data_IF_811114607828
#
_entry.id   IF_811114607828
#
_cell.length_a   1.000
_cell.length_b   1.000
_cell.length_c   1.000
_cell.angle_alpha   90.00
_cell.angle_beta   90.00
_cell.angle_gamma   90.00
#
_symmetry.space_group_name_H-M   'P 1'
#
loop_
_entity.id
_entity.type
_entity.pdbx_description
1 polymer ?
#
# COMPACT_ATOMS: atom_id res chain seq x y z
N UNK A 1 15.02 13.83 -34.24
CA UNK A 1 14.64 13.50 -32.61
C UNK A 1 15.90 12.70 -32.37
N UNK A 2 16.30 13.83 -31.59
CA UNK A 2 17.86 13.21 -30.96
C UNK A 2 17.23 11.77 -30.03
N UNK A 3 18.27 11.12 -30.13
CA UNK A 3 18.09 9.89 -29.63
C UNK A 3 18.17 10.72 -28.01
N UNK A 4 17.24 10.49 -27.42
CA UNK A 4 17.35 10.31 -25.64
C UNK A 4 17.98 9.38 -25.04
N UNK A 5 18.92 9.93 -24.48
CA UNK A 5 20.28 8.80 -24.02
C UNK A 5 19.43 8.06 -23.09
N UNK A 6 19.58 6.73 -22.88
CA UNK A 6 18.55 6.06 -21.83
C UNK A 6 19.17 6.13 -20.43
N UNK A 7 18.29 7.07 -19.43
CA UNK A 7 18.62 6.84 -18.28
C UNK A 7 18.40 6.09 -17.64
N UNK A 8 19.21 5.65 -16.35
CA UNK A 8 18.70 4.63 -15.09
C UNK A 8 17.28 5.30 -14.59
N UNK A 9 16.95 4.29 -14.01
CA UNK A 9 15.32 4.74 -13.88
C UNK A 9 15.58 5.62 -12.38
N UNK A 10 15.92 5.55 -11.47
CA UNK A 10 16.37 6.77 -10.81
C UNK A 10 16.30 8.48 -11.20
N UNK A 11 17.24 8.26 -12.26
CA UNK A 11 17.09 9.19 -13.08
C UNK A 11 15.64 9.70 -13.62
N UNK A 12 15.12 9.14 -14.48
CA UNK A 12 13.70 8.81 -14.85
C UNK A 12 12.86 8.90 -14.05
N UNK A 13 12.64 8.65 -12.64
CA UNK A 13 11.44 8.93 -11.84
C UNK A 13 11.49 10.71 -11.06
N UNK A 14 13.24 10.94 -10.96
CA UNK A 14 13.57 12.27 -10.45
C UNK A 14 13.38 13.24 -11.39
N UNK A 15 13.10 13.06 -12.34
CA UNK A 15 13.10 14.19 -14.07
C UNK A 15 11.65 14.45 -13.38
N UNK A 16 10.99 12.98 -13.72
CA UNK A 16 9.17 12.99 -13.72
C UNK A 16 9.22 13.85 -12.54
N UNK A 17 9.29 13.59 -10.96
CA UNK A 17 8.98 14.14 -9.70
C UNK A 17 9.65 15.88 -10.17
N UNK A 18 10.36 16.08 -10.73
CA UNK A 18 10.55 17.84 -11.02
C UNK A 18 9.88 18.36 -11.80
N UNK A 19 9.73 17.80 -12.89
CA UNK A 19 8.99 18.58 -14.12
C UNK A 19 8.03 17.71 -14.83
N UNK A 20 7.44 16.75 -14.34
CA UNK A 20 6.20 16.45 -14.95
C UNK A 20 5.16 17.10 -14.18
N UNK A 21 3.63 16.86 -14.96
CA UNK A 21 2.63 16.96 -14.47
C UNK A 21 1.47 15.95 -13.89
N UNK A 22 0.39 16.18 -14.10
CA UNK A 22 -0.28 15.00 -13.28
C UNK A 22 -0.12 14.89 -11.90
N UNK A 23 -0.42 13.77 -11.16
CA UNK A 23 -0.07 13.69 -9.83
C UNK A 23 1.10 13.83 -9.73
N UNK A 24 2.59 13.83 -10.32
CA UNK A 24 3.55 13.89 -9.61
C UNK A 24 3.89 15.72 -9.72
N UNK A 25 3.05 16.24 -10.54
CA UNK A 25 3.06 17.85 -10.06
C UNK A 25 2.14 18.46 -9.43
N UNK A 26 1.21 17.39 -9.02
CA UNK A 26 0.16 18.01 -7.39
C UNK A 26 1.04 17.60 -6.41
N UNK A 27 1.91 16.28 -6.44
CA UNK A 27 2.59 16.23 -5.10
C UNK A 27 3.60 17.28 -5.15
N UNK A 28 4.33 17.67 -6.18
CA UNK A 28 5.16 18.77 -6.39
C UNK A 28 4.81 19.95 -5.50
N UNK A 29 3.46 20.09 -6.29
CA UNK A 29 2.83 21.70 -5.63
C UNK A 29 2.52 21.47 -4.00
N UNK A 30 2.18 20.32 -3.81
CA UNK A 30 1.49 19.84 -2.15
C UNK A 30 3.00 19.91 -1.47
N UNK A 31 3.90 19.07 -1.72
CA UNK A 31 5.55 18.77 -0.53
C UNK A 31 5.81 19.63 -1.08
N UNK A 32 6.53 20.57 -0.18
CA UNK A 32 7.39 22.00 -0.20
C UNK A 32 8.89 20.67 -0.30
N UNK A 33 9.26 20.79 -1.10
CA UNK A 33 11.09 20.65 -1.19
C UNK A 33 10.68 19.00 -1.81
N UNK A 34 9.92 18.50 -2.48
CA UNK A 34 9.66 16.81 -2.60
C UNK A 34 10.96 16.42 -3.49
N UNK A 35 10.86 17.55 -4.61
CA UNK A 35 12.69 17.21 -5.42
C UNK A 35 13.78 16.65 -4.78
N UNK A 36 14.23 17.84 -3.61
CA UNK A 36 15.19 17.62 -2.63
C UNK A 36 15.36 16.07 -2.32
N UNK A 37 13.92 16.14 -1.45
CA UNK A 37 13.91 14.48 -0.81
C UNK A 37 14.10 13.39 -1.66
N UNK A 38 13.38 13.03 -2.50
CA UNK A 38 13.84 12.20 -3.52
C UNK A 38 15.35 11.74 -3.98
N UNK A 39 15.71 12.98 -4.38
CA UNK A 39 17.19 13.36 -4.59
C UNK A 39 18.17 12.74 -3.50
N UNK A 40 17.68 13.29 -2.53
CA UNK A 40 18.51 12.30 -1.02
C UNK A 40 17.83 11.09 -0.68
N UNK A 41 16.84 10.54 -0.86
CA UNK A 41 17.04 9.33 -0.78
C UNK A 41 17.44 8.28 -2.07
N UNK A 42 17.23 8.90 -3.47
CA UNK A 42 17.79 8.34 -4.58
C UNK A 42 19.27 8.21 -4.06
N UNK A 43 20.32 8.95 -3.91
CA UNK A 43 21.27 9.05 -3.08
C UNK A 43 22.23 8.10 -2.23
N UNK A 44 21.06 8.02 -1.24
CA UNK A 44 21.39 7.49 -0.12
C UNK A 44 22.07 5.79 -0.74
N UNK A 45 23.11 5.13 0.02
CA UNK A 45 23.32 3.77 0.05
C UNK A 45 23.10 3.30 1.49
N UNK A 46 23.05 3.46 2.61
CA UNK A 46 23.51 2.71 3.63
C UNK A 46 22.07 2.67 4.33
N UNK A 47 22.15 1.42 4.50
CA UNK A 47 20.32 0.73 5.24
C UNK A 47 19.59 1.56 6.13
N UNK A 48 20.65 1.92 7.13
CA UNK A 48 19.95 2.73 8.12
C UNK A 48 18.91 3.84 7.39
N UNK A 49 19.70 4.69 6.70
CA UNK A 49 20.18 6.08 6.33
C UNK A 49 18.71 6.28 5.10
N UNK A 50 18.99 5.22 4.03
CA UNK A 50 17.70 4.52 3.22
C UNK A 50 16.28 4.86 3.84
N UNK A 51 16.35 3.57 5.06
CA UNK A 51 14.65 3.34 5.83
C UNK A 51 14.48 4.84 6.42
N UNK A 52 15.35 6.11 7.13
CA UNK A 52 14.90 7.07 7.50
C UNK A 52 14.34 8.15 6.26
N UNK A 53 14.97 7.86 5.40
CA UNK A 53 14.99 8.74 4.20
C UNK A 53 13.75 8.55 3.60
N UNK A 54 13.12 6.96 3.81
CA UNK A 54 11.72 6.51 2.97
C UNK A 54 11.00 6.90 3.83
N UNK A 55 11.04 6.68 5.21
CA UNK A 55 10.34 7.05 6.30
C UNK A 55 9.87 8.51 5.97
N UNK A 56 10.69 9.53 6.23
CA UNK A 56 10.61 10.87 6.33
C UNK A 56 9.84 11.35 4.96
N UNK A 57 10.14 10.65 4.05
CA UNK A 57 8.98 10.92 2.07
C UNK A 57 7.61 10.53 2.51
N UNK A 58 7.19 8.81 3.44
CA UNK A 58 6.72 8.65 3.68
C UNK A 58 5.30 9.36 4.36
N UNK A 59 5.94 10.44 5.26
CA UNK A 59 5.22 10.98 6.28
C UNK A 59 4.70 12.30 5.81
N UNK A 60 5.51 12.83 4.54
CA UNK A 60 5.31 14.31 3.99
C UNK A 60 3.87 13.93 3.09
N UNK A 61 3.88 12.19 2.22
CA UNK A 61 3.07 12.13 1.32
C UNK A 61 1.42 11.50 2.03
N UNK A 62 1.50 10.59 3.35
CA UNK A 62 0.48 10.48 4.56
C UNK A 62 -0.08 11.51 4.95
N UNK A 63 0.73 12.43 5.44
CA UNK A 63 -0.12 13.44 5.84
C UNK A 63 -0.81 14.17 4.90
N UNK A 64 -0.35 14.07 3.57
CA UNK A 64 -1.24 14.78 2.57
C UNK A 64 -2.35 14.03 1.97
N UNK A 65 -2.07 12.72 1.99
CA UNK A 65 -3.45 11.87 1.67
C UNK A 65 -4.09 11.43 3.05
N UNK A 66 -4.29 12.35 3.90
CA UNK A 66 -5.37 12.07 5.29
C UNK A 66 -4.97 10.75 5.45
N UNK A 67 -3.61 10.37 5.57
CA UNK A 67 -3.03 9.33 6.59
C UNK A 67 -1.90 9.10 7.43
N UNK A 68 -1.79 10.73 7.94
CA UNK A 68 -0.91 10.94 8.84
C UNK A 68 -1.05 10.06 9.94
N UNK A 69 -2.16 9.63 10.53
CA UNK A 69 -2.74 8.24 11.52
C UNK A 69 -2.11 7.24 11.36
N UNK A 70 -1.63 6.80 9.86
CA UNK A 70 -1.10 5.25 10.01
C UNK A 70 0.19 5.41 9.98
N UNK A 71 0.85 6.73 10.32
CA UNK A 71 2.64 6.73 10.38
C UNK A 71 3.18 5.89 11.35
N UNK A 72 2.74 5.62 12.63
CA UNK A 72 3.25 5.17 13.70
C UNK A 72 3.12 3.57 12.95
N UNK A 73 2.12 2.84 12.27
CA UNK A 73 2.40 1.55 12.14
C UNK A 73 3.48 1.34 10.99
N UNK A 74 3.80 2.38 9.55
CA UNK A 74 4.61 2.18 8.90
C UNK A 74 6.17 2.09 9.50
N UNK A 75 5.96 3.42 10.54
CA UNK A 75 7.61 3.14 11.51
C UNK A 75 7.90 2.43 12.33
N UNK A 76 6.79 1.39 12.69
CA UNK A 76 6.64 0.09 13.60
C UNK A 76 7.38 -0.56 12.42
N UNK A 77 6.58 -1.22 11.29
CA UNK A 77 7.52 -2.06 10.21
C UNK A 77 9.03 -1.56 10.01
N UNK A 78 9.20 -0.61 9.87
CA UNK A 78 10.82 0.40 9.19
C UNK A 78 11.56 0.21 10.56
N UNK A 79 11.01 -0.21 11.92
CA UNK A 79 11.39 -0.59 13.23
C UNK A 79 12.03 -2.40 13.30
N UNK A 80 10.75 -2.84 12.61
CA UNK A 80 11.25 -4.29 12.99
C UNK A 80 12.17 -4.51 11.91
N UNK A 81 12.30 -3.46 10.64
CA UNK A 81 13.26 -4.26 9.71
C UNK A 81 14.68 -3.81 9.84
N UNK A 82 14.82 -2.87 10.87
CA UNK A 82 16.30 -2.37 11.17
C UNK A 82 16.60 -3.34 12.42
N UNK A 83 15.66 -4.18 13.07
CA UNK A 83 15.64 -5.01 14.24
C UNK A 83 15.86 -6.60 13.77
N UNK A 84 15.94 -6.68 12.41
CA UNK A 84 16.19 -7.91 11.75
C UNK A 84 14.81 -8.74 12.36
N UNK A 85 13.47 -8.29 13.17
CA UNK A 85 12.23 -9.16 13.63
C UNK A 85 11.29 -9.55 12.49
N UNK A 86 11.64 -9.64 11.19
CA UNK A 86 10.58 -9.94 10.19
C UNK A 86 11.96 -11.35 9.68
N UNK A 87 10.76 -12.22 9.80
CA UNK A 87 11.40 -13.73 9.19
C UNK A 87 11.31 -14.21 8.15
N UNK A 88 10.74 -13.28 7.62
CA UNK A 88 10.40 -13.56 5.38
C UNK A 88 11.65 -13.80 5.22
N UNK A 89 11.61 -14.74 4.29
CA UNK A 89 13.36 -15.44 3.40
C UNK A 89 13.51 -14.07 2.39
N UNK A 90 12.33 -13.72 1.82
CA UNK A 90 12.67 -12.98 1.02
C UNK A 90 12.66 -11.37 1.53
N UNK A 91 12.90 -11.25 2.68
CA UNK A 91 12.52 -9.65 3.23
C UNK A 91 13.96 -8.90 2.53
N UNK A 92 13.45 -7.75 2.13
CA UNK A 92 13.80 -6.69 1.31
C UNK A 92 13.12 -5.50 2.30
N UNK A 93 13.94 -4.65 1.94
CA UNK A 93 13.73 -3.34 2.54
C UNK A 93 12.53 -2.99 2.01
N UNK A 94 11.05 -3.33 3.14
CA UNK A 94 10.01 -2.88 2.72
C UNK A 94 9.67 -1.61 2.85
N UNK A 95 10.37 -0.89 3.61
CA UNK A 95 10.09 0.73 3.90
C UNK A 95 10.75 1.37 2.62
N UNK A 96 11.92 0.95 2.29
CA UNK A 96 12.34 1.47 0.64
C UNK A 96 11.47 1.06 0.03
N UNK A 97 10.98 0.16 -0.35
CA UNK A 97 10.06 -0.77 -1.25
C UNK A 97 9.02 0.22 -1.49
N UNK A 98 8.42 0.18 -0.72
CA UNK A 98 6.90 1.12 -0.30
C UNK A 98 7.12 2.59 -0.98
N UNK A 99 8.09 2.98 -1.01
CA UNK A 99 7.94 4.01 -1.48
C UNK A 99 8.66 4.24 -2.99
N UNK A 100 9.33 2.95 -3.72
CA UNK A 100 9.76 3.07 -4.45
C UNK A 100 8.39 2.57 -5.65
N UNK A 101 7.69 2.18 -4.92
CA UNK A 101 6.57 1.32 -5.53
C UNK A 101 5.98 2.29 -6.04
N UNK A 102 5.64 3.49 -4.61
CA UNK A 102 4.44 4.55 -4.99
C UNK A 102 4.99 5.28 -6.40
N UNK A 103 6.39 5.92 -6.25
CA UNK A 103 6.65 6.79 -7.11
C UNK A 103 7.03 6.06 -8.75
N UNK A 104 6.81 4.54 -8.27
CA UNK A 104 6.84 4.28 -10.06
C UNK A 104 5.22 3.98 -10.25
N UNK A 105 4.46 3.90 -9.62
CA UNK A 105 2.96 3.58 -10.03
C UNK A 105 2.56 5.57 -10.18
N UNK A 106 2.61 6.37 -9.88
CA UNK A 106 2.97 7.60 -9.76
C UNK A 106 3.05 8.32 -11.43
N UNK A 107 4.75 7.53 -11.96
CA UNK A 107 5.11 7.65 -13.31
C UNK A 107 4.41 6.90 -14.36
N UNK A 108 3.99 5.79 -13.98
CA UNK A 108 2.72 4.96 -14.53
C UNK A 108 1.40 5.62 -15.38
N UNK A 109 0.74 6.24 -14.25
CA UNK A 109 -1.09 6.56 -14.14
C UNK A 109 -0.22 8.03 -15.00
N UNK A 110 0.70 8.83 -14.70
CA UNK A 110 0.84 10.01 -15.48
C UNK A 110 1.43 9.76 -17.09
N UNK A 111 2.20 9.33 -17.40
CA UNK A 111 2.26 8.37 -19.16
C UNK A 111 2.16 7.30 -19.47
N UNK A 112 1.52 6.71 -18.84
CA UNK A 112 0.55 5.15 -19.92
C UNK A 112 -0.48 5.34 -19.58
N UNK A 113 -1.08 5.81 -20.82
CA UNK A 113 -2.52 6.87 -20.74
C UNK A 113 -3.88 5.51 -20.83
N UNK A 114 -3.39 4.15 -21.44
CA UNK A 114 -4.29 3.41 -21.46
C UNK A 114 -4.12 2.53 -19.96
N UNK A 115 -3.42 2.61 -19.10
CA UNK A 115 -3.64 2.13 -17.26
C UNK A 115 -4.03 3.54 -17.09
N UNK A 116 -4.08 4.98 -16.97
CA UNK A 116 -4.57 6.05 -16.76
C UNK A 116 -5.96 6.09 -16.85
N UNK A 117 -6.58 5.70 -18.39
CA UNK A 117 -8.09 6.04 -18.23
C UNK A 117 -8.68 4.95 -17.84
N UNK A 118 -8.16 3.60 -18.24
CA UNK A 118 -9.12 2.14 -16.69
C UNK A 118 -9.21 2.75 -15.84
N UNK A 119 -7.83 3.25 -15.44
CA UNK A 119 -8.12 3.82 -13.36
C UNK A 119 -8.88 4.47 -13.95
N UNK A 120 -9.08 5.58 -14.27
CA UNK A 120 -9.90 7.21 -14.36
C UNK A 120 -11.11 6.64 -14.42
N UNK A 121 -11.44 5.69 -15.29
CA UNK A 121 -12.84 5.50 -15.66
C UNK A 121 -14.02 4.22 -14.84
N UNK A 122 -12.55 3.56 -13.86
CA UNK A 122 -13.16 2.66 -12.46
C UNK A 122 -13.38 3.97 -11.28
N UNK A 123 -12.69 4.75 -11.24
CA UNK A 123 -12.98 5.79 -10.25
C UNK A 123 -14.18 6.76 -10.87
N UNK A 124 -13.99 6.86 -11.92
CA UNK A 124 -15.72 7.69 -12.26
C UNK A 124 -15.66 9.13 -10.99
N UNK A 125 -14.60 10.01 -11.15
CA UNK A 125 -15.26 11.07 -10.67
C UNK A 125 -14.84 12.36 -11.19
N UNK A 126 -15.04 13.56 -10.89
CA UNK A 126 -14.62 15.14 -11.42
C UNK A 126 -13.54 15.26 -11.16
N UNK A 127 -12.38 14.44 -10.30
CA UNK A 127 -11.79 14.43 -9.40
C UNK A 127 -10.75 12.92 -9.50
N UNK A 128 -10.53 12.86 -10.79
CA UNK A 128 -9.67 11.28 -10.59
C UNK A 128 -8.35 11.15 -9.89
N UNK A 129 -7.47 12.43 -10.61
CA UNK A 129 -6.25 11.95 -10.25
C UNK A 129 -5.97 12.64 -8.38
N UNK A 130 -7.08 13.10 -7.62
CA UNK A 130 -6.55 13.00 -6.34
C UNK A 130 -7.18 11.54 -5.63
N UNK A 131 -8.39 11.40 -6.41
CA UNK A 131 -9.10 9.76 -5.65
C UNK A 131 -7.94 8.62 -6.35
N UNK A 132 -7.41 8.84 -7.04
CA UNK A 132 -6.17 8.03 -7.49
C UNK A 132 -4.89 7.68 -6.56
N UNK A 133 -4.67 8.82 -6.45
CA UNK A 133 -3.39 9.38 -5.34
C UNK A 133 -3.77 8.88 -3.74
N UNK A 134 -5.28 9.37 -3.95
CA UNK A 134 -5.35 8.65 -1.99
C UNK A 134 -5.50 7.00 -2.13
N UNK A 135 -6.00 6.19 -3.31
CA UNK A 135 -6.40 5.11 -3.23
C UNK A 135 -4.74 4.46 -3.46
N UNK A 136 -4.07 4.46 -4.53
CA UNK A 136 -2.63 4.52 -4.31
C UNK A 136 -1.47 4.18 -3.43
N UNK A 137 -1.79 5.23 -2.32
CA UNK A 137 -1.50 5.85 -0.69
C UNK A 137 -1.61 4.25 0.05
N UNK A 138 -3.23 3.51 -0.57
CA UNK A 138 -2.71 2.19 0.14
C UNK A 138 -2.45 1.31 -0.27
N UNK A 139 -2.58 1.38 -1.75
CA UNK A 139 -1.92 0.31 -2.46
C UNK A 139 -0.26 0.26 -2.71
N UNK A 140 -0.11 1.33 -2.38
CA UNK A 140 1.25 0.94 -2.46
C UNK A 140 2.42 1.62 -1.06
N UNK A 141 1.95 2.55 -0.25
CA UNK A 141 2.64 3.04 0.45
C UNK A 141 2.49 2.32 2.25
N UNK A 142 1.33 1.81 2.37
CA UNK A 142 1.00 0.71 3.13
C UNK A 142 0.53 -0.36 3.32
N UNK A 143 0.83 -0.71 1.75
CA UNK A 143 0.70 -2.35 1.44
C UNK A 143 1.16 -3.24 2.49
N UNK A 144 2.51 -2.47 3.31
CA UNK A 144 2.88 -3.87 3.87
C UNK A 144 2.80 -3.69 5.21
N UNK A 145 2.32 -2.97 5.78
CA UNK A 145 1.80 -2.21 7.14
C UNK A 145 1.54 -3.69 7.97
N UNK A 146 1.13 -4.76 6.92
CA UNK A 146 0.33 -5.91 7.71
C UNK A 146 1.74 -6.81 8.35
N UNK A 147 3.02 -6.68 7.89
CA UNK A 147 4.23 -7.58 8.43
C UNK A 147 4.51 -7.29 9.75
N UNK A 148 3.64 -6.69 10.80
CA UNK A 148 3.38 -6.05 11.75
C UNK A 148 3.28 -7.54 12.37
N UNK A 149 2.35 -8.36 11.74
CA UNK A 149 1.95 -9.90 12.56
C UNK A 149 2.35 -11.08 11.71
N UNK A 150 3.40 -11.02 10.79
CA UNK A 150 3.84 -11.85 9.55
C UNK A 150 4.05 -12.92 10.79
N UNK A 151 5.10 -12.92 12.02
CA UNK A 151 5.54 -13.57 13.29
C UNK A 151 4.73 -13.64 13.86
N UNK A 152 3.31 -13.70 13.99
CA UNK A 152 2.43 -13.57 15.15
C UNK A 152 3.25 -14.88 16.30
N UNK A 153 3.26 -16.02 15.86
CA UNK A 153 2.68 -17.29 16.72
C UNK A 153 4.55 -16.94 17.82
N UNK A 154 5.73 -16.14 16.99
CA UNK A 154 7.24 -16.06 17.93
C UNK A 154 6.82 -15.02 18.99
N UNK A 155 6.10 -14.35 19.36
CA UNK A 155 5.69 -13.30 20.36
C UNK A 155 6.45 -12.61 20.48
N UNK A 156 7.57 -12.75 19.72
CA UNK A 156 8.57 -11.25 19.76
C UNK A 156 8.61 -10.16 19.88
N UNK A 157 6.76 -9.53 18.98
CA UNK A 157 6.65 -8.04 18.81
C UNK A 157 5.38 -7.79 19.12
N UNK A 158 4.80 -8.30 20.41
CA UNK A 158 3.53 -7.90 21.24
C UNK A 158 3.49 -6.59 20.83
N UNK A 159 4.67 -5.31 21.25
CA UNK A 159 4.70 -4.11 21.52
C UNK A 159 3.68 -3.00 20.20
N UNK A 160 4.19 -4.08 18.92
CA UNK A 160 3.92 -3.76 17.81
C UNK A 160 2.53 -3.86 17.69
N UNK A 161 1.95 -5.03 18.35
CA UNK A 161 0.65 -5.32 17.72
C UNK A 161 -0.27 -4.67 18.98
N UNK A 162 -0.12 -4.12 19.86
CA UNK A 162 -0.58 -3.19 21.26
C UNK A 162 -0.82 -1.84 20.50
N UNK A 163 0.48 -1.55 19.39
CA UNK A 163 -0.03 -0.17 19.08
C UNK A 163 -1.07 -0.20 17.94
N UNK A 164 -1.10 -1.59 17.52
CA UNK A 164 -2.53 -1.01 16.50
C UNK A 164 -3.86 -1.13 17.40
N UNK A 165 -4.20 -1.90 18.96
CA UNK A 165 -5.36 -2.23 19.03
C UNK A 165 -5.10 -0.60 20.09
N UNK A 166 -3.91 0.50 20.16
CA UNK A 166 -3.59 1.50 20.51
C UNK A 166 -4.49 2.53 19.84
N UNK A 167 -4.50 2.20 18.39
CA UNK A 167 -4.77 2.62 17.28
C UNK A 167 -6.69 2.95 17.60
N UNK A 168 -6.92 1.48 17.87
CA UNK A 168 -8.21 1.46 17.95
C UNK A 168 -8.60 1.99 19.30
N UNK A 169 -8.46 3.04 19.70
CA UNK A 169 -8.42 4.06 21.17
C UNK A 169 -8.78 5.13 20.98
N UNK A 170 -10.32 5.63 21.58
CA UNK A 170 -10.01 7.10 21.70
C UNK A 170 -9.52 8.08 21.66
N UNK A 171 -8.65 7.99 22.45
CA UNK A 171 -7.20 8.55 22.97
C UNK A 171 -6.20 9.00 21.57
N UNK A 172 -6.32 7.74 20.59
CA UNK A 172 -5.97 7.91 19.33
C UNK A 172 -6.24 8.61 18.20
N UNK A 173 -7.20 8.24 18.13
CA UNK A 173 -8.55 8.99 17.20
C UNK A 173 -8.91 10.79 17.37
N UNK A 174 -8.22 11.35 19.20
CA UNK A 174 -8.49 12.27 19.20
C UNK A 174 -7.12 13.15 19.19
N UNK A 175 -6.10 12.44 19.13
CA UNK A 175 -4.98 13.07 18.42
C UNK A 175 -4.86 13.55 16.97
N UNK A 176 -5.76 13.03 16.19
CA UNK A 176 -5.92 13.46 14.94
C UNK A 176 -7.35 14.26 14.40
N UNK A 177 -7.97 14.55 15.99
CA UNK A 177 -9.13 15.43 15.92
C UNK A 177 -8.75 16.88 16.56
N UNK A 178 -7.24 16.35 16.89
CA UNK A 178 -6.96 18.21 17.44
C UNK A 178 -7.43 19.44 16.99
N UNK A 179 -7.49 19.82 15.59
CA UNK A 179 -8.36 20.89 14.83
C UNK A 179 -10.12 20.96 15.76
N UNK A 180 -10.83 20.29 15.49
CA UNK A 180 -11.93 20.03 16.27
C UNK A 180 -12.01 20.81 17.09
N UNK A 181 -13.29 21.67 17.38
CA UNK A 181 -13.80 22.67 18.21
C UNK A 181 -13.84 21.43 19.54
N UNK A 182 -13.74 22.34 20.58
CA UNK A 182 -13.75 21.28 22.26
C UNK A 182 -15.25 21.08 22.19
N UNK A 183 -16.61 21.53 21.62
CA UNK A 183 -17.41 20.89 21.64
C UNK A 183 -18.04 20.08 20.68
N UNK A 184 -17.16 20.00 19.38
CA UNK A 184 -17.09 19.06 18.61
C UNK A 184 -16.28 17.59 19.15
N UNK A 185 -14.90 18.11 19.83
CA UNK A 185 -14.23 17.05 20.58
C UNK A 185 -15.50 16.23 21.72
N UNK A 186 -16.18 16.51 22.60
CA UNK A 186 -17.04 15.68 23.16
C UNK A 186 -18.35 15.18 22.50
N UNK A 187 -19.05 15.76 21.21
CA UNK A 187 -19.65 14.97 20.33
C UNK A 187 -19.24 13.32 20.31
N UNK A 188 -18.19 13.75 19.36
CA UNK A 188 -16.96 13.09 19.09
C UNK A 188 -16.49 11.69 20.04
N UNK A 189 -16.39 12.30 21.66
CA UNK A 189 -16.30 11.34 22.49
C UNK A 189 -17.70 10.44 22.84
N UNK A 190 -19.12 11.29 22.71
CA UNK A 190 -19.87 10.47 22.97
C UNK A 190 -20.29 9.30 22.00
N UNK A 191 -20.08 10.05 20.49
CA UNK A 191 -20.28 8.84 19.50
C UNK A 191 -19.27 7.67 19.74
N UNK A 192 -18.00 7.78 20.26
CA UNK A 192 -17.21 6.69 20.28
C UNK A 192 -17.43 5.60 21.42
N UNK A 193 -18.11 6.39 22.45
CA UNK A 193 -18.21 5.72 23.87
C UNK A 193 -19.67 4.47 23.20
N UNK A 194 -20.31 4.68 22.46
CA UNK A 194 -21.68 4.43 21.48
C UNK A 194 -21.11 3.33 20.81
N UNK A 195 -20.07 3.65 20.11
CA UNK A 195 -19.48 2.69 19.15
C UNK A 195 -18.53 1.92 20.03
N UNK A 196 -18.37 2.37 21.29
CA UNK A 196 -17.40 1.25 21.73
C UNK A 196 -18.10 -0.12 22.78
N UNK A 197 -19.11 0.83 23.15
CA UNK A 197 -20.39 -0.31 24.30
C UNK A 197 -21.13 -1.03 23.18
N UNK A 198 -21.28 -0.71 22.03
CA UNK A 198 -22.14 -1.76 20.98
C UNK A 198 -21.39 -2.66 20.52
N UNK A 199 -20.02 -2.31 19.90
CA UNK A 199 -19.07 -3.45 18.90
C UNK A 199 -17.88 -4.17 19.95
N UNK A 200 -17.50 -4.11 21.29
CA UNK A 200 -16.67 -4.28 21.78
C UNK A 200 -15.33 -4.92 21.20
N UNK A 201 -14.80 -3.71 20.71
CA UNK A 201 -13.05 -4.05 20.21
C UNK A 201 -12.01 -5.22 20.54
N UNK A 202 -11.97 -6.48 20.07
CA UNK A 202 -11.05 -7.52 20.50
C UNK A 202 -9.85 -6.69 20.74
N UNK A 203 -8.80 -7.34 21.70
CA UNK A 203 -7.85 -7.05 21.73
C UNK A 203 -6.76 -8.00 20.35
N UNK A 204 -6.31 -7.36 19.49
CA UNK A 204 -5.26 -8.02 18.82
C UNK A 204 -4.26 -8.44 18.99
N UNK A 205 -3.27 -8.02 20.34
CA UNK A 205 -2.27 -8.31 20.77
C UNK A 205 -2.57 -9.67 21.29
N UNK A 206 -3.80 -9.57 21.70
CA UNK A 206 -4.16 -11.13 23.16
C UNK A 206 -4.28 -12.56 22.26
N UNK A 207 -5.15 -12.55 21.46
CA UNK A 207 -5.18 -13.64 20.73
C UNK A 207 -3.95 -14.92 20.55
N UNK A 208 -4.28 -15.80 20.68
CA UNK A 208 -3.38 -17.15 20.54
C UNK A 208 -2.63 -17.83 19.82
N UNK A 209 -3.19 -17.77 18.07
CA UNK A 209 -2.30 -18.09 17.23
C UNK A 209 -3.08 -17.66 16.03
N UNK A 210 -2.08 -17.61 14.90
CA UNK A 210 -2.73 -16.84 13.56
C UNK A 210 -3.86 -17.08 13.23
N UNK A 211 -4.59 -17.87 13.14
CA UNK A 211 -5.97 -18.07 13.09
C UNK A 211 -6.86 -17.17 13.57
N UNK A 212 -6.98 -17.79 14.96
CA UNK A 212 -7.68 -16.21 15.69
C UNK A 212 -6.98 -15.09 15.72
N UNK A 213 -6.34 -14.60 15.41
CA UNK A 213 -5.49 -13.25 14.62
C UNK A 213 -6.38 -12.23 13.68
N UNK A 214 -6.42 -13.73 11.98
CA UNK A 214 -7.23 -13.55 10.96
C UNK A 214 -8.90 -13.28 11.25
N UNK A 215 -9.35 -14.23 12.16
CA UNK A 215 -10.64 -13.86 12.60
C UNK A 215 -11.26 -12.79 13.65
N UNK A 216 -10.21 -12.43 14.11
CA UNK A 216 -10.42 -11.48 15.07
C UNK A 216 -10.35 -9.50 14.02
N UNK A 217 -9.14 -10.12 12.88
CA UNK A 217 -8.95 -8.77 11.91
C UNK A 217 -10.21 -9.10 11.14
N UNK A 218 -11.23 -9.84 10.47
CA UNK A 218 -11.81 -10.23 9.37
C UNK A 218 -12.96 -9.75 10.22
N UNK A 219 -13.37 -9.62 11.26
CA UNK A 219 -14.65 -9.32 11.81
C UNK A 219 -14.82 -7.74 12.24
N UNK A 220 -15.47 -7.49 11.25
CA UNK A 220 -15.58 -5.81 11.17
C UNK A 220 -17.24 -6.09 11.19
N UNK A 221 -17.91 -6.01 12.60
CA UNK A 221 -19.18 -6.11 13.10
C UNK A 221 -20.25 -4.24 12.13
N UNK A 222 -19.66 -3.60 12.54
CA UNK A 222 -19.97 -2.38 11.82
C UNK A 222 -20.35 -1.88 10.73
N UNK A 223 -19.49 -3.06 9.84
CA UNK A 223 -19.90 -2.95 8.44
C UNK A 223 -21.21 -3.23 7.80
N UNK A 224 -21.95 -4.30 8.57
CA UNK A 224 -23.44 -3.77 8.42
C UNK A 224 -24.02 -2.70 8.25
N UNK A 225 -23.72 -2.12 8.90
CA UNK A 225 -24.83 -0.56 9.12
C UNK A 225 -24.25 0.41 7.83
N UNK A 226 -23.02 0.26 7.62
CA UNK A 226 -22.18 1.03 6.62
C UNK A 226 -22.32 -0.01 5.24
N UNK A 227 -22.09 -1.09 5.29
CA UNK A 227 -22.48 -1.75 3.84
C UNK A 227 -23.80 -3.06 4.22
N UNK A 228 -25.00 -3.13 4.03
CA UNK A 228 -26.15 -3.93 4.28
C UNK A 228 -26.10 -5.59 4.05
N UNK A 229 -25.13 -5.18 2.95
CA UNK A 229 -24.47 -7.17 2.55
C UNK A 229 -23.34 -7.68 3.45
N UNK A 230 -22.63 -7.04 3.92
CA UNK A 230 -21.18 -7.56 4.16
C UNK A 230 -21.18 -7.77 6.15
N UNK A 231 -20.41 -7.94 6.60
CA UNK A 231 -20.19 -8.47 8.10
C UNK A 231 -18.79 -8.96 8.41
N UNK A 232 -17.65 -9.13 7.16
CA UNK A 232 -16.34 -9.10 7.08
C UNK A 232 -15.76 -8.91 6.29
N UNK A 233 -14.68 -8.22 6.71
CA UNK A 233 -13.50 -7.92 5.57
C UNK A 233 -12.98 -8.30 4.42
N UNK A 234 -12.63 -9.73 4.53
CA UNK A 234 -12.37 -10.45 3.54
C UNK A 234 -13.45 -10.64 2.37
N UNK A 235 -14.87 -10.80 3.14
CA UNK A 235 -15.50 -11.03 2.30
C UNK A 235 -16.43 -9.79 1.63
N UNK A 236 -16.07 -8.64 1.97
CA UNK A 236 -16.47 -6.76 1.82
C UNK A 236 -15.27 -7.42 0.13
N UNK A 237 -14.26 -7.53 0.50
CA UNK A 237 -13.01 -7.30 -0.30
C UNK A 237 -13.10 -8.39 -1.91
N UNK A 238 -13.50 -9.62 -1.59
CA UNK A 238 -13.73 -10.80 -2.52
C UNK A 238 -14.90 -10.64 -3.24
N UNK A 239 -16.22 -9.35 -2.68
CA UNK A 239 -17.61 -9.53 -3.39
C UNK A 239 -17.78 -9.24 -4.83
N UNK A 240 -17.12 -8.16 -5.50
CA UNK A 240 -17.17 -8.00 -6.98
C UNK A 240 -16.92 -9.16 -7.97
N UNK A 241 -15.87 -10.05 -8.04
CA UNK A 241 -14.75 -10.95 -8.48
C UNK A 241 -14.17 -11.69 -7.61
N UNK A 242 -14.30 -13.03 -7.73
CA UNK A 242 -13.67 -14.18 -7.23
C UNK A 242 -12.12 -13.96 -7.72
N UNK A 243 -11.57 -13.69 -7.06
CA UNK A 243 -10.17 -13.65 -7.89
C UNK A 243 -9.14 -15.49 -7.00
N UNK A 244 -8.76 -15.97 -8.07
CA UNK A 244 -8.53 -17.10 -7.79
C UNK A 244 -9.23 -17.92 -6.52
N UNK A 245 -8.68 -18.76 -5.68
CA UNK A 245 -8.93 -19.40 -4.71
C UNK A 245 -10.01 -18.73 -3.91
N UNK A 246 -9.85 -17.43 -3.72
CA UNK A 246 -10.56 -16.23 -3.08
C UNK A 246 -9.77 -15.81 -1.69
N UNK A 247 -9.77 -15.37 -1.16
CA UNK A 247 -9.00 -13.99 -0.20
C UNK A 247 -9.12 -15.33 1.25
N UNK A 248 -10.51 -15.40 1.73
CA UNK A 248 -11.05 -16.55 2.64
C UNK A 248 -9.51 -17.77 2.94
N UNK A 249 -9.86 -18.09 1.66
CA UNK A 249 -9.26 -19.72 1.76
C UNK A 249 -7.73 -19.66 1.43
N UNK A 250 -7.31 -18.36 1.23
CA UNK A 250 -6.05 -17.85 1.23
C UNK A 250 -5.21 -17.82 2.77
N UNK A 251 -6.08 -16.65 3.39
CA UNK A 251 -5.64 -16.33 4.69
C UNK A 251 -5.79 -17.37 5.59
N UNK A 252 -6.89 -18.43 5.90
CA UNK A 252 -6.40 -19.29 6.16
C UNK A 252 -5.95 -20.42 6.09
N UNK A 253 -5.46 -20.81 4.83
CA UNK A 253 -4.16 -21.87 4.27
C UNK A 253 -3.06 -20.80 5.30
N UNK A 254 -2.31 -19.87 5.05
CA UNK A 254 -1.51 -19.12 5.43
C UNK A 254 -1.49 -19.20 7.20
N UNK A 255 -2.64 -19.23 7.70
CA UNK A 255 -2.69 -19.10 9.13
C UNK A 255 -2.47 -20.55 9.53
N UNK A 256 -2.41 -21.64 9.02
CA UNK A 256 -2.51 -22.93 9.51
C UNK A 256 -1.46 -23.82 8.55
N UNK A 257 -1.04 -23.15 7.88
CA UNK A 257 0.19 -24.07 7.23
C UNK A 257 1.71 -23.14 6.70
N UNK A 258 1.29 -21.75 6.74
CA UNK A 258 1.84 -20.62 5.99
C UNK A 258 2.48 -21.22 4.07
N UNK A 259 3.99 -20.31 4.28
CA UNK A 259 4.49 -20.54 2.79
C UNK A 259 5.13 -21.87 2.69
N UNK A 260 5.59 -22.34 4.20
CA UNK A 260 6.66 -23.11 4.21
C UNK A 260 6.50 -24.70 5.52
N UNK A 261 5.11 -24.27 5.53
CA UNK A 261 4.76 -25.29 6.36
C UNK A 261 4.85 -24.94 7.85
N UNK A 262 5.32 -23.49 8.20
CA UNK A 262 4.84 -23.03 9.45
C UNK A 262 3.95 -21.77 9.40
N UNK A 263 2.57 -21.83 10.23
CA UNK A 263 1.86 -20.74 9.95
C UNK A 263 2.57 -19.84 10.07
N UNK A 264 1.96 -18.67 9.16
CA UNK A 264 1.97 -17.18 8.85
C UNK A 264 0.94 -15.90 9.20
N UNK A 265 0.84 -15.19 9.63
CA UNK A 265 0.09 -14.33 9.44
C UNK A 265 0.15 -13.06 7.82
N UNK A 266 -0.20 -13.43 7.07
CA UNK A 266 -0.04 -12.95 5.49
C UNK A 266 -0.03 -11.48 5.50
N UNK A 267 0.81 -11.05 5.47
CA UNK A 267 1.33 -9.08 5.52
C UNK A 267 0.18 -8.42 4.62
N UNK A 268 -0.06 -9.03 2.96
CA UNK A 268 -1.18 -8.47 2.03
C UNK A 268 -2.51 -8.68 3.16
N UNK A 269 -2.74 -9.71 3.51
CA UNK A 269 -3.94 -10.12 4.14
C UNK A 269 -4.19 -8.80 5.35
N UNK A 270 -3.37 -8.80 6.43
CA UNK A 270 -3.08 -8.37 7.52
C UNK A 270 -3.20 -7.21 7.36
N UNK A 271 -2.12 -6.56 6.57
CA UNK A 271 -2.22 -5.27 6.05
C UNK A 271 -3.74 -4.49 5.52
N UNK A 272 -4.27 -5.33 4.83
CA UNK A 272 -5.55 -4.83 4.25
C UNK A 272 -6.56 -4.77 5.35
N UNK A 273 -6.67 -5.98 6.24
CA UNK A 273 -7.93 -5.86 7.49
C UNK A 273 -7.22 -4.99 7.98
N UNK A 274 -6.36 -4.78 8.52
CA UNK A 274 -5.68 -3.05 9.56
C UNK A 274 -6.28 -2.03 9.00
N UNK A 275 -6.09 -1.99 7.31
CA UNK A 275 -6.08 -0.33 6.95
C UNK A 275 -8.01 -0.23 7.22
N UNK A 276 -9.07 -1.48 6.26
CA UNK A 276 -10.13 -1.46 6.66
C UNK A 276 -11.11 -1.73 7.85
N UNK A 277 -10.42 -2.02 8.60
CA UNK A 277 -11.13 -2.49 10.01
C UNK A 277 -10.69 -1.03 10.44
N UNK A 278 -9.22 0.16 10.43
CA UNK A 278 -9.31 1.16 11.60
C UNK A 278 -10.00 2.38 10.13
N UNK A 279 -9.91 2.30 9.08
CA UNK A 279 -10.59 3.30 8.14
C UNK A 279 -12.07 3.23 8.15
N UNK A 280 -13.04 1.88 8.28
CA UNK A 280 -14.28 1.87 8.51
C UNK A 280 -14.43 2.73 9.80
N UNK A 281 -14.16 2.47 10.75
CA UNK A 281 -14.79 3.26 11.88
C UNK A 281 -14.97 5.13 11.71
N UNK A 282 -13.71 5.29 10.99
CA UNK A 282 -14.08 6.99 10.65
C UNK A 282 -15.10 7.04 10.29
N UNK A 283 -15.63 6.12 8.64
CA UNK A 283 -16.61 6.00 8.36
C UNK A 283 -18.16 6.20 9.19
N UNK A 284 -18.24 5.15 10.20
CA UNK A 284 -18.90 4.82 10.89
C UNK A 284 -18.92 6.18 11.89
N UNK A 285 -18.30 6.51 12.53
CA UNK A 285 -18.08 8.01 12.99
C UNK A 285 -19.13 8.88 12.37
N UNK A 286 -18.59 8.95 11.12
CA UNK A 286 -18.44 10.49 10.05
C UNK A 286 -20.64 10.21 9.99
N UNK A 287 -20.40 9.02 9.83
CA UNK A 287 -22.23 8.84 9.13
C UNK A 287 -23.34 8.43 10.44
N UNK A 288 -22.73 8.50 11.40
CA UNK A 288 -23.42 8.66 12.59
C UNK A 288 -23.56 10.15 13.29
N UNK A 289 -22.13 10.83 12.80
CA UNK A 289 -22.31 12.56 13.21
C UNK A 289 -23.61 13.22 12.36
N UNK A 290 -23.84 12.35 11.07
CA UNK A 290 -24.72 13.27 10.28
C UNK A 290 -25.71 13.43 11.07
N UNK A 291 -26.42 12.11 11.66
CA UNK A 291 -27.58 12.22 12.47
C UNK A 291 -27.84 12.54 13.36
N UNK A 292 -26.80 12.80 14.33
CA UNK A 292 -27.14 13.55 15.79
C UNK A 292 -26.28 14.94 15.81
N UNK A 293 -25.08 14.89 15.22
CA UNK A 293 -24.12 16.35 15.39
C UNK A 293 -24.14 16.80 14.00
N UNK A 294 -24.20 17.53 12.83
CA UNK A 294 -24.35 17.92 11.70
C UNK A 294 -23.49 18.89 11.62
N UNK A 295 -22.81 19.41 13.17
CA UNK A 295 -21.77 20.33 12.75
C UNK A 295 -20.17 19.34 12.85
N UNK A 296 -20.58 18.48 13.99
CA UNK A 296 -19.27 17.72 13.90
C UNK A 296 -19.23 16.80 12.41
N UNK A 297 -20.34 16.46 11.86
CA UNK A 297 -20.36 15.89 10.23
C UNK A 297 -19.61 16.84 9.25
N UNK A 298 -20.08 17.84 9.58
CA UNK A 298 -19.08 18.90 8.66
C UNK A 298 -18.17 19.03 9.00
N UNK A 299 -17.26 19.28 9.83
CA UNK A 299 -15.59 19.37 10.36
C UNK A 299 -15.19 18.01 9.96
N UNK A 300 -15.17 16.76 10.23
CA UNK A 300 -15.00 15.48 9.92
C UNK A 300 -14.90 15.69 8.69
N UNK A 301 -15.98 16.06 7.58
CA UNK A 301 -16.09 15.96 5.89
C UNK A 301 -14.80 17.10 5.22
N UNK A 302 -14.97 18.02 6.22
CA UNK A 302 -14.23 19.24 5.81
C UNK A 302 -13.10 18.98 5.50
N UNK A 303 -12.20 18.04 5.87
CA UNK A 303 -10.88 17.57 5.60
C UNK A 303 -10.61 16.04 4.98
N UNK A 304 -11.38 15.58 5.57
CA UNK A 304 -11.43 13.88 5.44
C UNK A 304 -11.95 12.98 4.39
N UNK A 305 -13.07 13.65 4.27
CA UNK A 305 -14.51 13.64 3.24
C UNK A 305 -15.09 11.88 3.64
N UNK A 306 -14.87 11.43 4.68
CA UNK A 306 -15.56 10.48 5.10
C UNK A 306 -17.18 10.22 4.92
N UNK A 307 -17.01 10.29 3.53
CA UNK A 307 -18.92 9.97 3.06
C UNK A 307 -18.84 8.27 2.50
N UNK A 308 -19.84 7.44 2.92
CA UNK A 308 -20.15 6.25 2.64
C UNK A 308 -19.55 5.78 1.63
N UNK A 309 -20.17 6.38 0.60
CA UNK A 309 -19.85 6.49 -1.07
C UNK A 309 -18.55 6.10 -1.21
N UNK A 310 -17.88 6.64 -0.71
CA UNK A 310 -16.41 6.97 -0.69
C UNK A 310 -15.59 5.58 -0.16
N UNK A 311 -15.95 5.33 0.96
CA UNK A 311 -15.77 3.69 1.63
C UNK A 311 -16.10 2.48 0.06
N UNK A 312 -16.94 2.39 0.01
CA UNK A 312 -17.42 1.16 -0.70
C UNK A 312 -17.02 1.37 -2.13
N UNK A 313 -16.95 2.88 -3.02
CA UNK A 313 -16.26 3.07 -4.01
C UNK A 313 -14.66 2.71 -4.55
N UNK A 314 -13.79 3.17 -3.24
CA UNK A 314 -12.60 4.01 -3.44
C UNK A 314 -11.75 2.50 -2.12
N UNK A 315 -12.59 2.97 -1.04
CA UNK A 315 -11.50 2.41 0.34
C UNK A 315 -11.01 1.16 0.31
N UNK A 316 -12.43 0.16 -0.37
CA UNK A 316 -12.52 -0.88 -0.50
C UNK A 316 -11.79 -1.62 -1.68
N UNK A 317 -11.99 -0.89 -2.85
CA UNK A 317 -11.05 -1.38 -4.00
C UNK A 317 -9.20 -0.79 -3.62
N UNK A 318 -8.79 -0.34 -2.82
CA UNK A 318 -7.61 -0.08 -2.35
C UNK A 318 -7.23 -1.16 -1.28
N UNK A 319 -8.10 -1.15 -0.50
CA UNK A 319 -7.84 -2.42 0.45
C UNK A 319 -7.59 -3.55 -0.18
N UNK A 320 -8.61 -4.22 -1.25
CA UNK A 320 -8.33 -5.30 -2.09
C UNK A 320 -7.25 -5.47 -2.70
N UNK A 321 -6.37 -4.36 -3.22
CA UNK A 321 -5.18 -4.52 -3.95
C UNK A 321 -4.40 -4.70 -2.92
N UNK A 322 -4.25 -3.85 -2.14
CA UNK A 322 -3.15 -4.81 -0.39
C UNK A 322 -3.39 -5.95 -0.42
N UNK A 323 -4.87 -6.96 -0.34
CA UNK A 323 -5.00 -8.00 -0.03
C UNK A 323 -4.18 -8.81 -1.08
N UNK A 324 -4.77 -8.58 -2.44
CA UNK A 324 -4.34 -9.60 -3.37
C UNK A 324 -2.79 -9.10 -4.21
N UNK A 325 -2.13 -8.34 -3.82
CA UNK A 325 -0.89 -8.27 -4.78
C UNK A 325 0.40 -9.28 -4.22
N UNK A 326 -0.05 -9.57 -3.45
CA UNK A 326 1.49 -11.13 -3.20
C UNK A 326 0.44 -12.49 -2.91
N UNK A 327 -0.53 -12.12 -3.37
CA UNK A 327 -1.70 -13.78 -3.74
C UNK A 327 -0.47 -14.71 -4.72
N UNK A 328 -0.62 -15.57 -4.70
CA UNK A 328 0.25 -16.86 -6.24
C UNK A 328 -0.27 -17.09 -6.73
N UNK A 329 -0.11 -17.55 -7.83
CA UNK A 329 -0.75 -18.31 -9.04
C UNK A 329 -2.12 -17.55 -9.22
N UNK A 330 -2.25 -16.25 -9.63
CA UNK A 330 -2.89 -15.53 -10.03
C UNK A 330 -2.69 -14.40 -11.11
N UNK A 331 -3.43 -14.10 -12.03
CA UNK A 331 -3.50 -13.56 -13.39
C UNK A 331 -4.39 -12.27 -12.81
N UNK A 332 -4.10 -10.98 -13.11
CA UNK A 332 -5.00 -9.64 -12.74
C UNK A 332 -4.82 -9.19 -14.56
N UNK A 333 -6.05 -8.34 -14.27
CA UNK A 333 -6.74 -8.21 -15.55
C UNK A 333 -6.84 -6.57 -15.47
N UNK A 334 -6.48 -5.39 -16.62
CA UNK A 334 -6.62 -4.22 -15.84
C UNK A 334 -7.73 -3.35 -16.67
N UNK A 335 -8.75 -3.92 -16.93
CA UNK A 335 -10.25 -4.07 -17.42
C UNK A 335 -11.19 -3.98 -16.22
N UNK A 336 -10.82 -5.42 -15.06
CA UNK A 336 -11.26 -5.64 -13.98
C UNK A 336 -11.00 -5.40 -12.57
N UNK A 337 -10.06 -4.97 -12.75
CA UNK A 337 -9.38 -4.86 -11.36
C UNK A 337 -8.20 -3.71 -11.77
N UNK A 338 -8.31 -2.58 -11.79
CA UNK A 338 -7.54 -1.89 -12.59
C UNK A 338 -6.08 -1.17 -11.45
N UNK A 339 -6.27 -0.70 -10.18
CA UNK A 339 -5.78 -0.39 -8.99
C UNK A 339 -5.12 -1.76 -8.47
N UNK A 340 -5.16 -3.07 -8.46
CA UNK A 340 -4.82 -3.84 -8.13
C UNK A 340 -3.55 -4.38 -9.35
N UNK A 341 -4.03 -4.65 -10.61
CA UNK A 341 -3.25 -4.75 -11.96
C UNK A 341 -2.11 -3.56 -11.55
N UNK A 342 -2.24 -1.86 -11.19
CA UNK A 342 -1.36 -1.38 -11.06
C UNK A 342 -0.18 -1.71 -10.41
N UNK A 343 -0.97 -1.92 -8.67
CA UNK A 343 0.48 -2.53 -7.73
C UNK A 343 0.93 -3.07 -7.79
N UNK A 344 0.19 -4.59 -8.55
CA UNK A 344 1.10 -5.64 -9.04
C UNK A 344 2.23 -5.25 -10.30
N UNK A 345 1.84 -4.78 -11.71
CA UNK A 345 2.48 -3.98 -12.27
C UNK A 345 3.84 -3.86 -11.25
N UNK A 346 3.75 -2.83 -10.89
CA UNK A 346 4.77 -1.75 -10.33
C UNK A 346 5.67 -2.98 -9.50
N UNK A 347 5.08 -3.52 -8.31
CA UNK A 347 5.78 -4.46 -7.51
C UNK A 347 6.53 -5.71 -8.37
N UNK A 348 5.82 -5.79 -9.90
CA UNK A 348 6.77 -7.03 -10.43
C UNK A 348 7.77 -6.23 -10.94
N UNK A 349 7.30 -4.81 -11.30
CA UNK A 349 9.11 -4.29 -11.98
C UNK A 349 9.84 -3.49 -11.14
N UNK A 350 9.84 -3.67 -9.75
CA UNK A 350 10.23 -2.80 -8.96
C UNK A 350 11.62 -4.11 -8.39
N UNK A 351 12.10 -4.86 -9.08
CA UNK A 351 13.73 -5.59 -9.25
C UNK A 351 14.87 -5.09 -8.37
N UNK A 352 14.93 -3.37 -8.88
CA UNK A 352 15.82 -3.03 -8.22
C UNK A 352 16.10 -2.51 -6.69
N UNK A 353 16.74 -2.16 -6.33
CA UNK A 353 16.97 -1.28 -5.03
C UNK A 353 16.64 -2.59 -3.82
N UNK A 354 16.01 -3.28 -4.06
CA UNK A 354 15.57 -4.46 -2.84
C UNK A 354 16.77 -5.28 -2.31
N UNK A 355 17.01 -4.68 -0.98
CA UNK A 355 18.42 -4.95 -0.51
C UNK A 355 17.67 -6.14 0.51
N UNK A 356 18.55 -7.49 0.42
CA UNK A 356 17.80 -8.41 1.62
C UNK A 356 18.48 -7.49 2.80
N UNK A 357 17.40 -8.52 3.72
CA UNK A 357 17.91 -7.90 4.87
C UNK A 357 17.59 -9.01 5.85
N UNK A 358 18.53 -9.48 7.29
CA UNK A 358 18.46 -10.57 8.39
C UNK A 358 19.66 -11.12 8.13
N UNK A 359 19.54 -12.10 8.72
CA UNK A 359 20.96 -12.71 8.81
C UNK A 359 21.48 -13.74 7.81
N UNK A 360 20.62 -14.36 6.95
CA UNK A 360 20.49 -14.72 5.72
C UNK A 360 21.55 -13.43 4.64
N UNK A 361 21.34 -12.77 5.09
CA UNK A 361 22.24 -11.68 3.79
C UNK A 361 23.36 -11.50 4.47
N UNK A 362 23.87 -11.69 5.80
CA UNK A 362 24.65 -11.10 6.49
C UNK A 362 26.00 -12.64 6.66
N UNK A 363 25.10 -13.74 5.87
CA UNK A 363 26.34 -14.77 5.38
C UNK A 363 26.49 -14.85 4.39
N UNK A 364 25.62 -14.16 3.46
CA UNK A 364 25.68 -14.25 1.95
C UNK A 364 26.04 -13.48 1.66
N UNK A 365 26.36 -12.11 1.86
CA UNK A 365 26.56 -10.34 1.63
C UNK A 365 27.84 -10.47 0.37
N UNK A 366 28.53 -11.75 0.27
CA UNK A 366 29.82 -11.68 -1.00
C UNK A 366 29.61 -12.52 -2.15
N UNK A 367 28.37 -12.75 -1.84
CA UNK A 367 28.04 -13.88 -3.06
C UNK A 367 26.53 -13.36 -3.70
N UNK A 368 25.88 -12.64 -3.43
CA UNK A 368 24.63 -11.69 -3.33
C UNK A 368 24.62 -10.39 -4.08
N UNK A 369 23.79 -10.66 -5.83
CA UNK A 369 24.21 -9.93 -6.53
C UNK A 369 23.02 -9.16 -6.45
N UNK A 370 23.01 -7.68 -5.91
CA UNK A 370 22.01 -7.35 -6.21
C UNK A 370 21.61 -6.25 -7.39
N UNK A 371 20.38 -6.52 -7.69
CA UNK A 371 20.27 -5.60 -8.76
C UNK A 371 19.90 -4.30 -8.10
N UNK A 372 21.25 -3.22 -8.67
CA UNK A 372 21.18 -1.63 -8.25
C UNK A 372 19.81 -0.39 -9.58
N UNK A 373 19.45 0.45 -8.90
CA UNK A 373 18.78 1.14 -9.76
C UNK A 373 19.67 1.52 -10.90
N UNK A 374 20.87 1.55 -10.95
CA UNK A 374 21.88 1.87 -12.30
C UNK A 374 21.92 0.67 -13.06
N UNK A 375 21.10 -0.67 -12.90
CA UNK A 375 21.51 -1.98 -13.58
C UNK A 375 20.15 -1.61 -14.06
N UNK A 376 19.50 -0.99 -13.95
CA UNK A 376 18.09 -1.07 -15.00
C UNK A 376 18.27 0.53 -15.77
N UNK A 377 18.36 0.41 -16.92
CA UNK A 377 18.31 1.65 -17.71
C UNK A 377 16.36 1.22 -18.01
N UNK A 378 15.89 2.85 -18.37
CA UNK A 378 14.58 2.96 -18.41
C UNK A 378 14.15 4.20 -19.54
N UNK A 379 13.13 4.28 -20.03
CA UNK A 379 12.73 5.25 -20.96
C UNK A 379 11.53 5.15 -20.99
N UNK A 380 10.49 6.20 -21.82
CA UNK A 380 9.30 6.53 -22.18
C UNK A 380 9.57 6.30 -23.75
N UNK A 381 8.79 5.33 -24.10
CA UNK A 381 9.15 4.84 -26.11
C UNK A 381 7.24 4.62 -26.08
N UNK A 382 6.78 5.09 -27.54
CA UNK A 382 5.44 4.79 -28.18
C UNK A 382 5.97 2.99 -28.57
N UNK A 383 4.40 2.21 -28.65
CA UNK A 383 4.49 0.90 -29.17
C UNK A 383 3.99 1.13 -30.51
N UNK A 384 3.58 -0.01 -31.45
CA UNK A 384 3.32 -0.31 -32.87
C UNK A 384 2.01 0.73 -32.77
N UNK A 385 1.19 1.10 -31.83
CA UNK A 385 -0.15 1.58 -32.29
C UNK A 385 0.15 3.23 -31.36
N UNK A 386 1.31 3.37 -31.90
CA UNK A 386 1.66 4.63 -30.66
C UNK A 386 1.35 5.17 -29.55
N UNK A 387 0.67 3.91 -28.70
CA UNK A 387 0.50 4.35 -27.76
C UNK A 387 1.87 4.25 -26.59
N UNK A 388 1.91 4.93 -25.53
CA UNK A 388 2.97 5.32 -24.68
C UNK A 388 3.44 4.05 -23.92
N UNK A 389 4.34 3.39 -23.64
CA UNK A 389 4.92 2.42 -22.42
C UNK A 389 6.40 2.46 -22.16
N UNK A 390 6.51 1.58 -21.02
CA UNK A 390 7.45 1.95 -19.94
C UNK A 390 8.56 0.92 -20.53
N UNK A 391 10.20 1.58 -21.07
CA UNK A 391 10.96 0.65 -21.85
C UNK A 391 11.76 0.21 -20.05
N UNK A 392 11.89 -0.78 -20.63
CA UNK A 392 13.24 -1.25 -19.25
C UNK A 392 14.28 -2.51 -19.87
N UNK A 393 15.14 -1.94 -19.85
CA UNK A 393 16.49 -2.14 -20.34
C UNK A 393 17.55 -3.05 -19.28
N UNK A 394 17.83 -4.61 -19.13
CA UNK A 394 18.31 -5.10 -18.18
C UNK A 394 19.18 -6.07 -18.51
N UNK A 395 20.01 -6.57 -17.61
CA UNK A 395 20.61 -8.08 -17.94
C UNK A 395 19.79 -9.62 -18.08
N UNK A 396 20.62 -10.30 -18.47
CA UNK A 396 20.06 -11.40 -18.70
C UNK A 396 19.25 -11.86 -17.75
N UNK A 397 19.61 -12.14 -16.22
CA UNK A 397 19.03 -12.63 -15.23
C UNK A 397 17.88 -11.70 -14.90
N UNK A 398 18.22 -10.35 -14.91
CA UNK A 398 16.89 -9.74 -14.54
C UNK A 398 15.91 -9.45 -15.86
N UNK A 399 16.19 -9.62 -16.67
CA UNK A 399 15.06 -9.54 -17.76
C UNK A 399 14.31 -10.66 -17.86
N UNK A 400 15.05 -11.91 -17.37
CA UNK A 400 14.05 -13.27 -17.30
C UNK A 400 13.16 -13.08 -16.38
N UNK A 401 13.78 -12.64 -14.76
CA UNK A 401 12.78 -12.33 -14.05
C UNK A 401 11.63 -11.81 -13.98
N UNK A 402 12.09 -10.26 -14.43
CA UNK A 402 10.87 -9.25 -14.87
C UNK A 402 9.86 -10.14 -16.00
N UNK A 403 10.16 -10.41 -16.84
CA UNK A 403 9.13 -11.61 -18.01
C UNK A 403 8.56 -12.37 -17.41
N UNK A 404 9.15 -13.25 -16.53
CA UNK A 404 8.58 -14.33 -16.00
C UNK A 404 7.65 -14.10 -15.11
N UNK A 405 7.67 -13.03 -14.07
CA UNK A 405 6.86 -12.72 -12.75
C UNK A 405 5.82 -11.42 -13.46
N UNK A 406 5.70 -10.96 -14.69
CA UNK A 406 5.14 -10.31 -15.04
C UNK A 406 3.74 -11.49 -16.02
N UNK A 407 4.60 -12.13 -17.11
CA UNK A 407 3.75 -13.75 -17.15
C UNK A 407 3.06 -14.19 -16.71
N UNK A 408 3.27 -14.25 -15.57
CA UNK A 408 2.62 -15.19 -14.38
C UNK A 408 1.24 -14.51 -14.17
N UNK A 409 1.49 -13.25 -14.03
CA UNK A 409 0.75 -12.06 -12.85
C UNK A 409 -0.24 -11.35 -13.24
N UNK A 410 0.36 -10.91 -15.05
CA UNK A 410 -0.71 -9.91 -15.56
C UNK A 410 -0.90 -10.65 -17.39
N UNK A 411 -2.50 -10.11 -17.11
CA UNK A 411 -3.36 -10.59 -18.70
C UNK A 411 -2.61 -8.86 -19.56
N UNK A 412 -2.15 -9.54 -20.42
CA UNK A 412 -1.50 -8.42 -21.44
C UNK A 412 -0.61 -6.95 -21.18
N UNK A 413 0.53 -7.18 -19.85
CA UNK A 413 1.22 -6.20 -19.52
C UNK A 413 2.23 -5.83 -20.78
N UNK A 414 2.47 -6.61 -21.84
CA UNK A 414 3.21 -6.29 -22.96
C UNK A 414 2.76 -4.79 -23.89
N UNK A 415 1.24 -4.45 -23.60
CA UNK A 415 0.79 -3.88 -24.03
C UNK A 415 1.41 -1.92 -23.34
N UNK A 416 1.87 -2.49 -22.12
CA UNK A 416 2.14 -1.19 -21.33
C UNK A 416 3.63 -1.08 -21.08
N UNK A 417 4.47 -1.86 -20.98
CA UNK A 417 5.55 -2.70 -20.30
C UNK A 417 6.32 -3.62 -21.82
N UNK A 418 7.37 -2.76 -22.48
CA UNK A 418 8.59 -3.58 -22.79
C UNK A 418 9.88 -3.39 -21.81
N UNK A 419 10.20 -5.10 -21.90
CA UNK A 419 11.42 -5.72 -21.30
C UNK A 419 12.75 -5.63 -22.45
N UNK A 420 13.66 -5.61 -22.54
CA UNK A 420 14.38 -5.70 -23.23
C UNK A 420 15.90 -6.29 -22.52
N UNK A 421 17.07 -6.90 -23.22
CA UNK A 421 18.16 -7.60 -22.48
C UNK A 421 19.01 -6.67 -23.11
N UNK A 422 20.01 -6.18 -22.28
CA UNK A 422 21.31 -5.82 -22.37
C UNK A 422 22.72 -6.49 -23.16
N UNK A 423 23.07 -6.51 -23.45
CA UNK A 423 24.64 -7.67 -23.70
C UNK A 423 25.30 -6.83 -23.13
N UNK A 424 25.60 -7.38 -22.05
CA UNK A 424 27.25 -6.80 -21.07
C UNK A 424 28.67 -7.08 -21.41
#
# INVERSE_FOLDING_TARGET
MSSSRSAHIHALLLNHFQYGDGAAGYLRGMIPGLYRYLQEFFATRSDIERLQQAEFLSERILSLTDFADMIPLRSTVATLEIKHLIRYKKQTDHTAHTVYLFLLGIWIYDHITGIREVIDKSIDSRKPLKLFVFQWTFASLLHDVGYLYYDFEEGDNSSSWKLFDDMLSFNYFLRFSEELGEERKIELKQLWQEFSEKYELPSHAEQTSSGQLIESLDHIPWLAELLPSYHSGLETMNSRHSIGAGLHSFAYQMSSTGYNGHPVVDHGIAGSLILFKYTSIWYWLSKHAAEKYPLLHEELNARFHYYPHTLEKYVISACKAVAYHNMPEVMFNLEEEPLLYLAVLCDELQIWDRFHSGPELIDNWKSIKHCMAENIEAELIVNEIESPMLHLMASQHHYDKLRDNLEKRLVEWECYVRVTKIDN
#
